data_IF_507634286428
#
_entry.id   IF_507634286428
#
_cell.length_a   1.000
_cell.length_b   1.000
_cell.length_c   1.000
_cell.angle_alpha   90.00
_cell.angle_beta   90.00
_cell.angle_gamma   90.00
#
_symmetry.space_group_name_H-M   'P 1'
#
loop_
_entity.id
_entity.type
_entity.pdbx_description
1 polymer ?
#
# COMPACT_ATOMS: atom_id res chain seq x y z
N UNK A 1 25.46 18.98 -2.15
CA UNK A 1 25.03 19.05 -3.39
C UNK A 1 23.56 18.73 -2.73
N UNK A 2 23.03 19.48 -3.45
CA UNK A 2 21.48 19.02 -3.79
C UNK A 2 20.92 18.45 -4.45
N UNK A 3 19.88 17.25 -4.18
CA UNK A 3 19.23 16.26 -4.87
C UNK A 3 17.92 16.57 -5.41
N UNK A 4 17.49 16.70 -6.57
CA UNK A 4 16.10 16.79 -7.54
C UNK A 4 15.18 15.52 -7.42
N UNK A 5 13.87 15.62 -7.59
CA UNK A 5 13.43 14.86 -7.73
C UNK A 5 13.77 13.61 -8.71
N UNK A 6 14.37 14.14 -9.94
CA UNK A 6 14.61 13.43 -11.25
C UNK A 6 15.49 12.51 -10.51
N UNK A 7 16.47 13.00 -10.19
CA UNK A 7 17.49 11.90 -9.27
C UNK A 7 17.24 11.20 -8.64
N UNK A 8 15.70 10.89 -7.88
CA UNK A 8 15.61 9.84 -7.16
C UNK A 8 14.89 9.40 -8.00
N UNK A 9 14.12 9.90 -9.39
CA UNK A 9 13.48 8.86 -10.36
C UNK A 9 14.15 7.63 -10.66
N UNK A 10 15.58 8.40 -11.20
CA UNK A 10 17.27 7.56 -11.33
C UNK A 10 16.85 6.59 -10.78
N UNK A 11 17.80 6.86 -9.54
CA UNK A 11 17.89 5.99 -8.79
C UNK A 11 16.65 4.66 -8.56
N UNK A 12 15.33 5.51 -8.54
CA UNK A 12 13.83 4.12 -8.58
C UNK A 12 13.76 3.48 -9.47
N UNK A 13 14.34 3.97 -10.87
CA UNK A 13 14.29 3.05 -11.75
C UNK A 13 15.76 2.13 -12.02
N UNK A 14 16.62 2.73 -11.34
CA UNK A 14 17.90 1.34 -11.11
C UNK A 14 17.67 0.70 -9.84
N UNK A 15 17.01 0.56 -8.74
CA UNK A 15 16.29 -0.01 -7.97
C UNK A 15 15.33 -0.93 -7.91
N UNK A 16 14.10 -0.65 -9.21
CA UNK A 16 13.48 -1.62 -9.59
C UNK A 16 13.88 -2.77 -10.90
N UNK A 17 15.13 -1.98 -11.07
CA UNK A 17 15.36 -3.38 -12.13
C UNK A 17 16.36 -4.21 -11.25
N UNK A 18 17.12 -3.84 -10.10
CA UNK A 18 17.31 -4.50 -9.74
C UNK A 18 17.00 -5.69 -8.86
N UNK A 19 15.81 -4.84 -8.13
CA UNK A 19 14.57 -5.71 -7.60
C UNK A 19 14.08 -6.83 -8.32
N UNK A 20 13.44 -6.44 -9.77
CA UNK A 20 13.26 -7.14 -10.60
C UNK A 20 14.09 -8.53 -10.88
N UNK A 21 15.64 -8.80 -11.02
CA UNK A 21 16.13 -9.70 -11.23
C UNK A 21 16.30 -10.73 -9.82
N UNK A 22 16.34 -9.83 -8.40
CA UNK A 22 16.64 -10.55 -7.30
C UNK A 22 15.09 -10.80 -7.10
N UNK A 23 14.02 -10.44 -7.20
CA UNK A 23 12.73 -10.80 -6.21
C UNK A 23 12.04 -11.77 -7.36
N UNK A 24 11.72 -11.16 -8.61
CA UNK A 24 11.27 -11.36 -9.70
C UNK A 24 12.12 -11.72 -10.69
N UNK A 25 13.10 -12.33 -11.01
CA UNK A 25 13.73 -13.07 -11.66
C UNK A 25 13.50 -12.61 -13.19
N UNK A 26 14.17 -11.22 -13.30
CA UNK A 26 14.01 -10.56 -14.74
C UNK A 26 12.66 -11.07 -15.35
N UNK A 27 11.56 -10.79 -14.97
CA UNK A 27 10.13 -11.02 -15.32
C UNK A 27 9.13 -10.42 -15.27
N UNK A 28 9.29 -8.92 -14.82
CA UNK A 28 8.50 -7.25 -15.26
C UNK A 28 9.43 -7.28 -16.14
N UNK A 29 7.91 -6.15 -16.86
CA UNK A 29 8.55 -5.56 -17.55
C UNK A 29 9.28 -4.27 -17.75
N UNK A 30 9.89 -2.69 -18.17
CA UNK A 30 10.15 -1.70 -17.93
C UNK A 30 8.50 -1.14 -17.70
N UNK A 31 8.86 -0.21 -16.16
CA UNK A 31 7.70 0.31 -16.11
C UNK A 31 7.85 2.40 -16.01
N UNK A 32 7.15 2.73 -16.37
CA UNK A 32 7.58 4.73 -15.39
C UNK A 32 7.20 4.75 -14.59
N UNK A 33 8.33 5.12 -13.60
CA UNK A 33 8.24 5.93 -12.15
C UNK A 33 8.13 7.39 -12.14
N UNK A 34 7.05 7.20 -11.32
CA UNK A 34 6.77 8.61 -11.19
C UNK A 34 6.89 9.39 -9.23
N UNK A 35 7.08 10.24 -9.00
CA UNK A 35 6.31 10.88 -8.18
C UNK A 35 5.37 12.19 -7.88
N UNK A 36 4.41 11.28 -7.17
CA UNK A 36 3.00 12.02 -6.81
C UNK A 36 2.86 12.89 -6.26
N UNK A 37 2.47 14.20 -5.77
CA UNK A 37 1.83 15.17 -4.35
C UNK A 37 0.49 14.08 -4.40
N UNK A 38 0.66 13.61 -2.52
CA UNK A 38 -0.63 12.83 -2.32
C UNK A 38 -2.05 14.39 -2.30
N UNK A 39 -2.90 13.60 -2.98
CA UNK A 39 -4.64 14.75 -2.60
C UNK A 39 -5.10 15.06 -1.02
N UNK A 40 -4.43 13.62 -0.17
CA UNK A 40 -4.84 14.00 1.07
C UNK A 40 -3.62 13.66 2.16
N UNK A 41 -3.25 14.32 3.11
CA UNK A 41 -2.18 14.19 3.83
C UNK A 41 -2.52 12.84 5.13
N UNK A 42 -4.11 12.92 4.90
CA UNK A 42 -3.94 11.54 5.70
C UNK A 42 -4.57 10.27 5.16
N UNK A 43 -4.25 9.87 3.76
CA UNK A 43 -4.00 8.88 3.14
C UNK A 43 -3.57 7.81 3.97
N UNK A 44 -3.88 6.55 3.25
CA UNK A 44 -3.06 5.05 3.67
C UNK A 44 -2.38 4.64 2.75
N UNK A 45 -2.81 5.08 1.52
CA UNK A 45 -2.10 4.74 0.22
C UNK A 45 -1.09 5.29 0.12
N UNK A 46 0.14 5.05 -0.43
CA UNK A 46 1.44 5.49 -0.23
C UNK A 46 2.39 5.54 -1.45
N UNK A 47 1.59 4.60 -2.76
CA UNK A 47 2.11 4.32 -3.85
C UNK A 47 0.35 3.50 -4.82
N UNK A 48 0.99 3.47 -5.93
CA UNK A 48 -0.34 2.97 -7.00
C UNK A 48 0.47 2.36 -8.25
N UNK A 49 -0.05 1.23 -8.24
CA UNK A 49 0.18 0.72 -9.88
C UNK A 49 -1.10 1.15 -10.77
N UNK A 50 -0.49 1.51 -11.72
CA UNK A 50 -1.52 1.67 -12.86
C UNK A 50 -0.85 1.34 -14.21
N UNK A 51 -1.67 0.27 -14.67
CA UNK A 51 -1.58 -0.75 -15.49
C UNK A 51 -2.03 0.48 -16.87
N UNK A 52 -0.92 -0.05 -18.03
CA UNK A 52 -1.28 1.07 -19.56
C UNK A 52 -2.61 0.47 -20.39
N UNK A 53 -3.66 1.52 -19.85
CA UNK A 53 -4.90 1.54 -20.73
C UNK A 53 -5.16 2.00 -21.63
N UNK A 54 -4.60 3.45 -21.72
CA UNK A 54 -4.76 4.29 -22.55
C UNK A 54 -3.74 5.36 -22.94
N UNK A 55 -2.78 4.91 -22.76
CA UNK A 55 -1.74 6.08 -23.07
C UNK A 55 -0.62 5.55 -24.15
N UNK A 56 -0.17 6.61 -25.08
CA UNK A 56 0.41 6.52 -26.39
C UNK A 56 1.90 5.70 -25.99
N UNK A 57 2.32 5.38 -25.23
CA UNK A 57 3.41 4.79 -24.87
C UNK A 57 3.45 3.57 -24.66
N UNK A 58 2.25 2.41 -24.30
CA UNK A 58 1.92 1.47 -23.77
C UNK A 58 2.79 0.95 -22.81
N UNK A 59 3.35 1.71 -21.74
CA UNK A 59 4.16 1.28 -20.37
C UNK A 59 3.50 1.28 -19.15
N UNK A 60 3.02 0.64 -18.65
CA UNK A 60 2.69 0.76 -16.98
C UNK A 60 3.54 1.52 -15.90
N UNK A 61 2.49 1.90 -15.00
CA UNK A 61 3.29 3.18 -14.30
C UNK A 61 3.32 2.36 -13.13
N UNK A 62 4.53 3.29 -12.10
CA UNK A 62 4.41 3.36 -10.60
C UNK A 62 4.58 4.31 -9.85
N UNK A 63 3.78 5.13 -9.30
CA UNK A 63 3.38 6.09 -8.66
C UNK A 63 4.11 6.10 -7.52
N UNK A 64 5.15 6.87 -6.71
CA UNK A 64 5.56 7.00 -5.50
C UNK A 64 4.90 7.74 -4.97
N UNK A 65 4.10 8.27 -3.69
CA UNK A 65 3.44 9.76 -3.31
C UNK A 65 4.39 10.06 -2.30
N UNK A 66 4.26 11.36 -2.39
CA UNK A 66 4.80 12.69 -1.30
C UNK A 66 5.25 11.94 0.02
N UNK A 67 4.05 11.30 0.38
CA UNK A 67 4.14 10.87 1.90
C UNK A 67 5.25 9.86 2.41
N UNK A 68 5.56 9.25 1.18
CA UNK A 68 6.86 8.23 1.37
C UNK A 68 8.21 8.97 1.96
N UNK A 69 8.55 9.82 1.49
CA UNK A 69 9.65 11.04 1.01
C UNK A 69 9.67 11.55 2.55
N UNK A 70 10.14 10.82 3.60
CA UNK A 70 11.06 11.25 4.96
C UNK A 70 12.43 11.00 5.12
N UNK A 71 12.60 10.40 4.23
CA UNK A 71 14.17 10.13 4.62
C UNK A 71 14.62 8.95 4.76
N UNK A 72 13.45 7.96 5.11
CA UNK A 72 13.50 6.67 4.78
C UNK A 72 13.80 5.67 3.45
N UNK A 73 14.86 5.38 3.40
CA UNK A 73 14.99 4.38 1.71
C UNK A 73 13.88 3.23 1.69
N UNK A 74 14.18 2.94 2.90
CA UNK A 74 13.73 1.47 3.44
C UNK A 74 11.73 1.07 2.94
N UNK A 75 11.24 2.34 3.86
CA UNK A 75 10.04 2.72 3.78
C UNK A 75 9.77 3.23 2.11
N UNK A 76 10.31 3.55 1.92
CA UNK A 76 10.82 4.11 0.15
C UNK A 76 9.86 3.28 -1.01
N UNK A 77 11.44 1.80 -0.68
CA UNK A 77 12.01 0.64 -1.21
C UNK A 77 10.66 -0.01 -1.10
N UNK A 78 10.05 -0.39 0.35
CA UNK A 78 8.97 -1.14 0.64
C UNK A 78 7.85 -0.97 -0.32
N UNK A 79 7.78 0.49 -0.37
CA UNK A 79 6.46 0.85 -1.26
C UNK A 79 6.34 0.67 -2.64
N UNK A 80 7.79 1.19 -3.10
CA UNK A 80 8.32 0.35 -4.55
C UNK A 80 7.67 -1.28 -4.91
N UNK A 81 8.39 -1.82 -3.56
CA UNK A 81 7.85 -3.65 -3.96
C UNK A 81 7.01 -4.22 -3.44
N UNK A 82 5.68 -3.10 -3.16
CA UNK A 82 4.42 -3.35 -3.06
C UNK A 82 3.84 -2.94 -3.89
N UNK A 83 4.29 -1.94 -5.28
CA UNK A 83 3.93 -1.80 -6.69
C UNK A 83 4.23 -2.69 -7.48
N UNK A 84 5.30 -3.27 -7.17
CA UNK A 84 5.92 -4.46 -8.31
C UNK A 84 5.13 -5.81 -7.95
N UNK A 85 4.50 -5.98 -6.80
CA UNK A 85 3.75 -7.07 -6.81
C UNK A 85 2.10 -6.99 -7.57
N UNK A 86 2.05 -5.94 -7.35
CA UNK A 86 0.81 -5.27 -8.50
C UNK A 86 0.98 -5.96 -9.92
N UNK A 87 2.25 -5.08 -10.17
CA UNK A 87 2.85 -5.39 -11.37
C UNK A 87 3.10 -6.55 -11.98
N UNK A 88 3.27 -7.63 -11.24
CA UNK A 88 4.07 -8.68 -11.06
C UNK A 88 2.57 -9.82 -11.63
N UNK A 89 1.66 -9.39 -10.65
CA UNK A 89 0.16 -10.07 -10.91
C UNK A 89 -0.44 -9.55 -12.37
N UNK A 90 -0.71 -8.37 -12.75
CA UNK A 90 -1.00 -7.63 -13.63
C UNK A 90 -0.49 -8.29 -15.07
N UNK A 91 1.25 -8.29 -15.07
CA UNK A 91 1.61 -9.09 -15.95
C UNK A 91 1.55 -10.76 -16.23
N UNK A 92 0.62 -11.10 -15.34
CA UNK A 92 0.09 -12.56 -15.01
C UNK A 92 -1.20 -12.45 -15.64
N UNK A 93 -2.26 -11.78 -15.42
CA UNK A 93 -3.49 -12.15 -15.30
C UNK A 93 -4.03 -12.22 -14.04
N UNK A 94 -3.48 -12.12 -12.86
CA UNK A 94 -3.70 -12.56 -11.65
C UNK A 94 -4.23 -11.11 -10.87
N UNK A 95 -5.72 -11.62 -11.21
CA UNK A 95 -6.43 -10.60 -9.64
C UNK A 95 -6.26 -10.66 -8.84
N UNK A 96 -5.99 -9.59 -8.40
CA UNK A 96 -4.78 -9.48 -6.73
C UNK A 96 -5.87 -8.93 -5.60
N UNK A 97 -6.70 -8.33 -5.92
CA UNK A 97 -7.25 -7.18 -5.46
C UNK A 97 -8.85 -7.27 -5.83
N UNK A 98 -9.97 -7.13 -4.52
CA UNK A 98 -11.34 -6.86 -4.66
C UNK A 98 -12.12 -5.91 -5.52
N UNK A 99 -13.19 -5.88 -5.86
CA UNK A 99 -13.56 -4.77 -6.42
C UNK A 99 -13.82 -3.60 -5.60
N UNK A 100 -13.51 -4.05 -4.58
CA UNK A 100 -13.62 -2.28 -3.38
C UNK A 100 -12.27 -2.18 -3.11
N UNK A 101 -11.13 -2.47 -4.22
CA UNK A 101 -9.65 -2.40 -3.91
C UNK A 101 -8.84 -2.90 -2.83
N UNK A 102 -9.32 -3.73 -2.34
CA UNK A 102 -8.55 -4.38 -0.90
C UNK A 102 -7.39 -5.97 -1.61
N UNK A 103 -6.46 -5.76 -1.18
CA UNK A 103 -5.65 -6.55 -1.39
C UNK A 103 -6.54 -8.22 -1.05
N UNK A 104 -6.29 -9.40 -2.09
CA UNK A 104 -6.83 -10.57 -1.28
C UNK A 104 -5.54 -11.44 -1.03
N UNK A 105 -6.30 -12.99 -1.20
CA UNK A 105 -5.12 -14.17 -0.80
C UNK A 105 -3.90 -13.84 -1.86
N UNK A 106 -4.38 -13.85 -2.44
CA UNK A 106 -3.49 -13.98 -3.99
C UNK A 106 -2.08 -12.82 -3.63
N UNK A 107 -2.03 -11.58 -3.82
CA UNK A 107 -1.63 -10.51 -3.18
C UNK A 107 -0.74 -10.89 -2.51
N UNK A 108 -1.31 -11.22 -1.07
CA UNK A 108 -0.34 -11.82 0.31
C UNK A 108 -0.03 -13.17 0.00
N UNK A 109 0.10 -13.37 -1.12
CA UNK A 109 0.76 -14.89 -1.44
C UNK A 109 2.23 -14.30 -2.03
N UNK A 110 1.99 -13.64 -2.92
CA UNK A 110 3.12 -13.25 -3.94
C UNK A 110 3.99 -12.29 -3.19
N UNK A 111 2.97 -11.22 -2.44
CA UNK A 111 3.66 -10.44 -1.48
C UNK A 111 4.30 -11.28 -0.29
N UNK A 112 4.48 -12.24 -0.01
CA UNK A 112 5.15 -13.10 0.95
C UNK A 112 6.35 -13.83 0.82
N UNK A 113 5.64 -14.45 -0.55
CA UNK A 113 6.47 -15.52 -0.81
C UNK A 113 7.67 -15.24 -1.78
N UNK A 114 7.33 -14.26 -2.54
CA UNK A 114 8.14 -13.60 -3.95
C UNK A 114 8.49 -12.33 -3.59
N UNK A 115 8.01 -11.20 -3.18
CA UNK A 115 8.37 -10.20 -2.78
C UNK A 115 8.82 -9.72 -1.72
N UNK A 116 9.27 -11.28 -0.33
CA UNK A 116 9.98 -10.87 0.85
C UNK A 116 8.78 -9.86 1.44
N UNK A 117 7.83 -9.06 1.33
CA UNK A 117 7.00 -8.42 2.48
C UNK A 117 6.19 -9.20 3.42
N UNK A 118 6.43 -8.59 4.87
CA UNK A 118 5.65 -9.33 5.69
C UNK A 118 4.33 -8.70 5.51
N UNK A 119 3.12 -9.44 5.12
CA UNK A 119 2.00 -8.81 5.08
C UNK A 119 1.05 -8.85 6.49
N UNK A 120 0.31 -7.88 6.79
CA UNK A 120 -0.04 -8.16 8.48
C UNK A 120 -1.62 -7.95 8.37
N UNK A 121 -2.19 -9.02 8.33
CA UNK A 121 -3.73 -9.57 8.44
C UNK A 121 -4.28 -8.50 9.38
N UNK A 122 -5.05 -7.27 9.39
CA UNK A 122 -5.43 -6.07 10.29
C UNK A 122 -7.22 -7.02 10.43
N UNK A 123 -7.14 -7.99 11.69
CA UNK A 123 -8.58 -8.30 11.78
C UNK A 123 -9.66 -8.62 10.89
N UNK A 124 -9.44 -9.51 10.50
CA UNK A 124 -10.55 -10.52 9.58
C UNK A 124 -11.26 -9.97 8.54
N UNK A 125 -11.54 -8.23 8.57
CA UNK A 125 -12.51 -7.68 7.28
C UNK A 125 -11.95 -6.41 6.81
N UNK A 126 -10.45 -6.44 6.67
CA UNK A 126 -9.76 -5.14 6.16
C UNK A 126 -9.39 -5.14 5.54
N UNK A 127 -8.47 -6.67 4.73
CA UNK A 127 -7.62 -6.80 3.55
C UNK A 127 -6.33 -6.77 4.35
N UNK A 128 -5.89 -7.70 2.83
CA UNK A 128 -4.29 -7.09 3.20
C UNK A 128 -3.20 -6.04 3.24
N UNK A 129 -3.74 -4.93 3.23
CA UNK A 129 -3.24 -4.08 2.98
C UNK A 129 -1.83 -2.88 3.54
N UNK A 130 -1.07 -3.69 4.53
CA UNK A 130 -0.21 -3.38 5.29
C UNK A 130 0.75 -4.26 5.26
N UNK A 131 1.82 -4.29 4.45
CA UNK A 131 3.21 -4.57 3.95
C UNK A 131 4.66 -3.93 4.00
N UNK A 132 4.97 -4.49 4.65
CA UNK A 132 6.83 -4.07 5.30
C UNK A 132 7.76 -5.34 4.84
N UNK A 133 8.61 -4.36 4.26
CA UNK A 133 9.95 -5.46 3.64
C UNK A 133 10.26 -6.47 5.54
N UNK A 134 10.45 -7.70 4.59
CA UNK A 134 10.80 -8.51 5.69
C UNK A 134 12.78 -8.42 6.57
N UNK A 135 13.13 -9.21 7.19
CA UNK A 135 14.57 -8.87 7.56
C UNK A 135 15.48 -9.53 6.64
N UNK A 136 14.98 -10.47 5.53
CA UNK A 136 15.74 -10.56 4.40
C UNK A 136 15.59 -9.64 3.35
N UNK A 137 14.43 -8.54 2.76
CA UNK A 137 14.68 -7.93 2.03
C UNK A 137 15.42 -6.50 2.61
N UNK A 138 15.11 -6.53 3.90
CA UNK A 138 16.02 -5.35 4.75
C UNK A 138 17.56 -5.60 4.58
N UNK A 139 17.81 -6.73 4.43
CA UNK A 139 19.20 -6.96 4.50
C UNK A 139 19.93 -6.60 2.96
N UNK A 140 19.31 -7.26 2.05
CA UNK A 140 19.16 -6.84 1.16
C UNK A 140 19.37 -5.72 0.34
N UNK A 141 18.68 -4.95 0.82
CA UNK A 141 18.65 -3.36 0.48
C UNK A 141 19.64 -2.48 1.30
N UNK A 142 20.04 -3.10 2.31
CA UNK A 142 21.11 -2.35 3.08
C UNK A 142 22.20 -2.56 2.57
N UNK A 143 22.77 -3.89 2.08
CA UNK A 143 23.80 -4.87 1.68
C UNK A 143 24.32 -4.73 0.19
N UNK A 144 23.06 -5.27 -0.61
CA UNK A 144 23.33 -5.44 -1.39
C UNK A 144 23.20 -5.05 -2.91
N UNK A 145 22.07 -3.99 -2.53
CA UNK A 145 20.74 -3.34 -3.40
C UNK A 145 22.19 -1.87 -3.62
N UNK A 146 22.92 -2.02 -5.12
CA UNK A 146 23.66 -0.34 -4.98
C UNK A 146 22.84 0.85 -5.79
N UNK A 147 22.84 1.56 -4.73
CA UNK A 147 21.71 2.71 -5.31
C UNK A 147 22.40 4.17 -4.28
N UNK A 148 22.26 5.06 -4.44
CA UNK A 148 22.57 6.35 -4.09
C UNK A 148 21.66 6.67 -2.53
N UNK A 149 21.94 5.90 -1.87
CA UNK A 149 21.45 6.53 -0.19
C UNK A 149 21.23 7.74 0.07
N UNK A 150 22.18 8.16 -0.16
CA UNK A 150 21.96 9.87 -0.06
C UNK A 150 20.90 10.59 -0.35
N UNK A 151 20.61 9.71 -1.76
CA UNK A 151 19.31 10.82 -2.73
C UNK A 151 18.17 10.29 -2.13
N UNK A 152 17.97 9.26 -1.32
CA UNK A 152 16.59 9.22 -0.56
C UNK A 152 17.03 10.03 0.76
N UNK A 153 17.87 9.44 1.79
CA UNK A 153 18.13 9.90 2.87
C UNK A 153 17.51 11.92 3.02
N UNK A 154 18.28 12.46 1.79
CA UNK A 154 17.99 13.71 1.53
C UNK A 154 17.07 14.57 1.05
N UNK A 155 16.05 13.33 0.44
CA UNK A 155 14.71 13.24 0.15
C UNK A 155 13.53 13.60 1.00
N UNK A 156 12.96 14.85 1.42
CA UNK A 156 12.16 14.92 2.74
C UNK A 156 10.97 16.14 2.25
N UNK A 157 10.12 15.49 1.97
CA UNK A 157 9.07 16.49 1.68
C UNK A 157 8.15 16.89 2.36
N UNK A 158 7.65 17.59 3.05
CA UNK A 158 6.69 18.57 3.75
C UNK A 158 5.33 17.39 4.09
N UNK A 159 5.02 17.35 2.89
CA UNK A 159 3.56 15.83 3.13
C UNK A 159 3.91 14.87 3.66
N UNK A 160 5.36 13.88 3.61
CA UNK A 160 5.61 13.12 4.96
C UNK A 160 6.19 13.45 6.01
N UNK A 161 6.13 14.83 6.21
CA UNK A 161 6.71 15.04 7.90
C UNK A 161 5.20 15.33 8.44
N UNK A 162 4.59 16.29 7.42
CA UNK A 162 2.70 16.30 8.13
C UNK A 162 1.94 15.47 8.00
N UNK A 163 2.87 13.83 8.10
CA UNK A 163 1.71 12.44 7.73
C UNK A 163 0.95 12.33 8.63
N UNK A 164 -0.36 12.28 8.80
CA UNK A 164 -1.46 11.85 9.77
C UNK A 164 -2.42 10.84 9.09
N UNK A 165 -1.76 9.51 9.16
CA UNK A 165 -2.62 8.41 8.62
C UNK A 165 -4.04 8.04 9.52
N UNK A 166 -4.84 8.07 9.35
CA UNK A 166 -6.36 7.95 9.51
C UNK A 166 -7.23 6.79 9.01
N UNK A 167 -6.79 5.99 9.79
CA UNK A 167 -7.37 4.30 9.85
C UNK A 167 -8.93 5.06 9.63
N UNK A 168 -9.52 3.85 8.90
CA UNK A 168 -10.80 3.24 8.55
C UNK A 168 -12.09 3.54 10.36
N UNK A 169 -12.31 4.29 10.05
CA UNK A 169 -14.16 4.52 10.97
C UNK A 169 -14.23 3.40 11.55
N UNK A 170 -14.13 2.71 12.62
CA UNK A 170 -14.36 1.49 13.35
C UNK A 170 -16.07 1.28 13.44
N UNK A 171 -16.40 0.48 12.13
CA UNK A 171 -18.19 0.14 12.36
C UNK A 171 -18.12 -0.32 13.54
N UNK A 172 -19.24 -0.20 14.84
CA UNK A 172 -19.90 -1.21 15.65
C UNK A 172 -21.15 -1.44 14.81
N UNK A 173 -21.39 -3.11 15.14
CA UNK A 173 -22.30 -3.66 14.81
C UNK A 173 -23.05 -3.81 15.98
N UNK A 174 -24.81 -3.97 15.22
CA UNK A 174 -26.01 -4.05 16.54
C UNK A 174 -27.00 -5.07 16.07
N UNK A 175 -27.57 -5.96 16.74
CA UNK A 175 -28.33 -6.49 16.54
C UNK A 175 -29.53 -6.27 17.54
N UNK A 176 -31.24 -6.56 17.17
CA UNK A 176 -32.39 -6.27 18.13
C UNK A 176 -32.60 -7.96 17.99
N UNK A 177 -33.59 -8.31 18.95
CA UNK A 177 -33.85 -9.93 19.02
C UNK A 177 -34.87 -10.32 18.08
N UNK A 178 -35.82 -8.99 17.28
CA UNK A 178 -36.09 -9.65 15.89
C UNK A 178 -35.13 -10.20 14.76
N UNK A 179 -34.16 -9.59 14.67
CA UNK A 179 -32.99 -10.14 13.84
C UNK A 179 -32.48 -8.61 13.10
N UNK A 180 -33.35 -7.40 13.05
CA UNK A 180 -32.71 -6.37 12.90
C UNK A 180 -31.10 -6.08 12.59
N UNK A 181 -30.25 -5.70 11.82
CA UNK A 181 -29.11 -5.36 12.22
C UNK A 181 -28.68 -4.15 11.55
N UNK A 182 -27.98 -3.23 12.33
CA UNK A 182 -27.79 -1.92 12.42
C UNK A 182 -25.77 -1.59 12.30
N UNK A 183 -25.68 -1.14 11.45
CA UNK A 183 -23.92 -0.33 11.61
C UNK A 183 -24.00 0.98 11.67
N UNK A 184 -23.19 1.16 12.84
CA UNK A 184 -22.73 2.42 13.38
C UNK A 184 -21.61 3.01 12.89
N UNK A 185 -21.08 3.79 12.10
CA UNK A 185 -19.59 4.53 12.01
C UNK A 185 -19.33 5.35 12.87
N UNK A 186 -20.01 6.23 13.72
CA UNK A 186 -19.74 7.13 14.86
C UNK A 186 -18.34 6.91 15.62
N UNK A 187 -17.50 7.06 15.90
CA UNK A 187 -16.67 6.84 17.26
C UNK A 187 -17.37 5.80 18.38
N UNK A 188 -18.35 6.88 19.12
CA UNK A 188 -19.23 6.54 19.93
C UNK A 188 -20.32 5.36 19.70
N UNK A 189 -20.14 4.80 20.53
CA UNK A 189 -21.35 3.62 20.39
C UNK A 189 -22.63 4.41 21.08
N UNK A 190 -23.41 3.76 20.05
CA UNK A 190 -25.38 4.40 20.30
C UNK A 190 -26.00 3.10 21.45
N UNK A 191 -27.16 3.95 21.83
CA UNK A 191 -27.93 3.02 22.94
C UNK A 191 -28.64 3.74 21.71
N UNK A 192 -29.35 2.32 21.09
CA UNK A 192 -30.17 2.10 20.32
C UNK A 192 -31.49 1.47 20.84
N UNK A 193 -32.93 1.74 21.02
CA UNK A 193 -33.58 0.73 21.38
C UNK A 193 -34.71 0.69 19.43
N UNK A 194 -34.87 -0.78 19.14
CA UNK A 194 -36.29 -0.82 18.10
C UNK A 194 -37.64 -0.55 18.61
N UNK A 195 -38.57 -0.28 17.72
CA UNK A 195 -39.77 0.46 17.84
C UNK A 195 -40.47 -1.07 17.51
N UNK A 196 -40.40 -2.18 16.30
CA UNK A 196 -41.07 -2.96 16.03
C UNK A 196 -40.73 -4.30 17.21
N UNK A 197 -39.82 -4.58 17.98
CA UNK A 197 -38.83 -5.36 18.30
C UNK A 197 -39.43 -4.69 20.03
N UNK A 198 -39.39 -3.39 20.50
CA UNK A 198 -39.22 -2.78 21.42
C UNK A 198 -38.13 -2.79 22.75
N UNK A 199 -37.02 -3.46 21.94
CA UNK A 199 -36.09 -4.38 22.86
C UNK A 199 -34.77 -3.37 22.43
N UNK A 200 -33.89 -3.34 23.30
CA UNK A 200 -32.43 -2.64 22.75
C UNK A 200 -31.59 -3.42 22.37
N UNK A 201 -31.15 -2.66 21.04
CA UNK A 201 -30.02 -3.51 19.90
C UNK A 201 -29.00 -3.81 20.92
N UNK A 202 -28.66 -4.72 21.05
CA UNK A 202 -27.10 -5.70 21.39
C UNK A 202 -25.78 -5.52 20.42
N UNK A 203 -24.71 -4.51 21.14
CA UNK A 203 -23.21 -4.52 20.43
C UNK A 203 -22.76 -5.83 20.26
N UNK A 204 -22.61 -6.15 18.88
CA UNK A 204 -21.59 -7.30 18.75
C UNK A 204 -19.87 -6.95 18.27
N UNK A 205 -19.37 -7.77 18.72
CA UNK A 205 -17.90 -7.35 18.59
C UNK A 205 -17.55 -7.86 17.05
#
# INVERSE_FOLDING_TARGET
>A
MEYRIDDLILELHSVHKQLNEYLFSNSLSEVKIAIETSKRRNSLTLGHFDPSSDWSDKKNQISIWTLTLNGDYIRTIGVLVHEMVHQYNHERGIKDVENNQRHNKKFKEIAENKAMLLVNSTKSNRGFSNTKPNKELIYYIDNVLDFNKDVFKKMIHKDALEHEPKGYNKTSRYICNCGTVINNSRKESLNIKCMDCNNIFKKVK
#
